data_IF_310790757840
#
_entry.id   IF_310790757840
#
_cell.length_a   1.000
_cell.length_b   1.000
_cell.length_c   1.000
_cell.angle_alpha   90.00
_cell.angle_beta   90.00
_cell.angle_gamma   90.00
#
_symmetry.space_group_name_H-M   'P 1'
#
loop_
_entity.id
_entity.type
_entity.pdbx_description
1 polymer ?
#
# COMPACT_ATOMS: atom_id res chain seq x y z
N UNK A 1 -0.14 -1.17 -10.19
CA UNK A 1 -0.57 0.49 -10.08
C UNK A 1 -0.57 1.45 -10.50
N UNK A 2 0.61 1.24 -11.79
CA UNK A 2 0.92 2.34 -12.61
C UNK A 2 0.53 1.85 -14.39
N UNK A 3 -0.19 1.04 -14.40
CA UNK A 3 -0.71 0.54 -15.79
C UNK A 3 -1.87 1.34 -16.07
N UNK A 4 -2.83 2.49 -14.88
CA UNK A 4 -3.85 3.39 -15.33
C UNK A 4 -3.90 3.93 -13.60
N UNK A 5 -3.30 5.15 -13.35
CA UNK A 5 -3.34 5.66 -12.41
C UNK A 5 -4.36 6.37 -11.94
N UNK A 6 -5.69 6.39 -12.72
CA UNK A 6 -6.62 6.78 -12.43
C UNK A 6 -7.87 6.36 -12.17
N UNK A 7 -7.51 4.98 -12.31
CA UNK A 7 -8.63 3.48 -12.10
C UNK A 7 -7.60 3.58 -10.64
N UNK A 8 -6.37 3.48 -10.06
CA UNK A 8 -5.78 3.22 -9.09
C UNK A 8 -6.28 4.27 -7.91
N UNK A 9 -5.87 5.26 -8.35
CA UNK A 9 -6.62 6.42 -7.68
C UNK A 9 -8.30 6.20 -7.17
N UNK A 10 -8.91 6.31 -8.08
CA UNK A 10 -10.37 5.61 -7.67
C UNK A 10 -10.53 4.76 -7.33
N UNK A 11 -10.22 3.78 -6.92
CA UNK A 11 -9.59 2.29 -6.41
C UNK A 11 -9.54 2.07 -5.44
N UNK A 12 -8.30 3.07 -5.00
CA UNK A 12 -8.08 3.38 -3.45
C UNK A 12 -8.64 3.86 -2.53
N UNK A 13 -9.54 5.42 -2.91
CA UNK A 13 -9.98 5.76 -2.56
C UNK A 13 -11.62 5.03 -1.93
N UNK A 14 -12.39 4.35 -3.32
CA UNK A 14 -13.91 3.91 -2.58
C UNK A 14 -13.23 2.46 -2.05
N UNK A 15 -12.27 1.99 -1.95
CA UNK A 15 -12.18 0.48 -1.12
C UNK A 15 -10.87 0.93 0.26
N UNK A 16 -10.69 2.08 0.42
CA UNK A 16 -9.53 2.24 1.07
C UNK A 16 -9.38 1.74 2.83
N UNK A 17 -11.21 0.85 3.19
CA UNK A 17 -11.56 0.36 4.20
C UNK A 17 -11.44 -1.02 4.18
N UNK A 18 -11.02 -1.48 3.15
CA UNK A 18 -11.42 -3.18 2.69
C UNK A 18 -9.49 -3.65 1.75
N UNK A 19 -8.70 -3.09 1.76
CA UNK A 19 -7.31 -3.15 1.24
C UNK A 19 -6.37 -3.30 1.79
N UNK A 20 -4.79 -3.60 2.26
CA UNK A 20 -4.27 -3.82 2.48
C UNK A 20 -2.83 -4.20 1.74
N UNK A 21 -1.85 -3.27 1.92
CA UNK A 21 -0.47 -3.70 1.00
C UNK A 21 -0.03 -4.91 1.62
N UNK A 22 0.30 -5.72 1.00
CA UNK A 22 1.65 -7.67 1.21
C UNK A 22 2.60 -6.86 0.34
N UNK A 23 4.09 -6.90 0.51
CA UNK A 23 4.86 -6.48 -0.84
C UNK A 23 4.47 -7.91 -1.50
N UNK A 24 4.65 -9.06 -0.88
CA UNK A 24 5.12 -10.76 -1.43
C UNK A 24 6.26 -10.85 -2.25
N UNK A 25 7.53 -9.66 -1.93
CA UNK A 25 8.30 -9.72 -2.13
C UNK A 25 9.48 -10.59 -1.69
N UNK A 26 10.31 -11.49 -2.85
CA UNK A 26 11.19 -12.24 -2.68
C UNK A 26 12.37 -11.47 -1.51
N UNK A 27 12.38 -10.18 -1.65
CA UNK A 27 13.33 -9.61 -1.11
C UNK A 27 14.70 -9.74 -1.07
N UNK A 28 15.38 -10.92 -1.86
CA UNK A 28 16.98 -10.78 -1.96
C UNK A 28 17.91 -9.66 -1.96
N UNK A 29 17.39 -8.07 -1.97
CA UNK A 29 18.31 -7.36 -2.46
C UNK A 29 17.32 -6.41 -0.64
N UNK A 30 16.33 -6.03 -0.87
CA UNK A 30 16.28 -5.40 0.47
C UNK A 30 16.30 -3.97 0.48
N UNK A 31 16.37 -3.58 -0.56
CA UNK A 31 16.86 -1.72 -0.38
C UNK A 31 17.57 -1.48 -1.54
N UNK A 32 17.20 0.16 -1.54
CA UNK A 32 17.72 0.73 -2.91
C UNK A 32 16.35 0.58 -4.34
N UNK A 33 16.82 0.95 -5.28
CA UNK A 33 16.35 0.99 -6.57
C UNK A 33 15.90 -0.71 -7.00
N UNK A 34 16.33 -1.72 -6.36
CA UNK A 34 15.82 -3.32 -6.73
C UNK A 34 14.90 -3.06 -6.02
N UNK A 35 14.61 -2.93 -4.49
CA UNK A 35 13.62 -3.00 -3.65
C UNK A 35 12.16 -2.92 -4.42
N UNK A 36 11.45 -3.46 -5.14
CA UNK A 36 10.11 -3.50 -5.21
C UNK A 36 8.99 -3.26 -3.68
N UNK A 37 9.21 -3.49 -2.96
CA UNK A 37 8.75 -3.40 -1.53
C UNK A 37 8.78 -1.56 -1.20
N UNK A 38 9.82 -1.48 -1.68
CA UNK A 38 9.94 0.31 -1.67
C UNK A 38 9.57 0.83 -2.75
N UNK A 39 9.52 0.49 -3.87
CA UNK A 39 9.01 1.64 -4.65
C UNK A 39 7.52 1.29 -4.54
N UNK A 40 6.88 -0.01 -4.80
CA UNK A 40 5.76 0.29 -4.34
C UNK A 40 4.71 0.82 -3.38
N UNK A 41 5.71 1.27 -2.12
CA UNK A 41 5.06 1.60 -1.18
C UNK A 41 5.28 2.94 -1.33
N UNK A 42 6.09 3.63 -2.07
CA UNK A 42 6.07 5.04 -2.63
C UNK A 42 4.98 5.08 -3.82
N UNK A 43 4.76 4.53 -4.57
CA UNK A 43 3.42 4.27 -5.72
C UNK A 43 2.35 4.29 -4.76
N UNK A 44 2.29 3.65 -3.36
CA UNK A 44 0.98 3.99 -3.01
C UNK A 44 0.50 5.68 -2.17
N UNK A 45 1.79 5.87 -1.82
CA UNK A 45 1.72 7.17 -1.26
C UNK A 45 1.47 8.27 -2.33
N UNK A 46 1.63 8.16 -3.25
CA UNK A 46 1.80 9.15 -4.78
C UNK A 46 -0.01 8.79 -4.91
N UNK A 47 -0.57 7.72 -4.85
CA UNK A 47 -1.64 7.60 -5.45
C UNK A 47 -2.54 7.54 -4.54
N UNK A 48 -2.19 7.17 -3.17
CA UNK A 48 -3.43 7.64 -2.15
C UNK A 48 -4.19 8.84 -2.53
N UNK A 49 -5.78 8.87 -2.03
CA UNK A 49 -6.54 10.18 -2.29
C UNK A 49 -6.36 11.54 -1.02
N UNK A 50 -5.36 10.75 0.28
CA UNK A 50 -5.51 11.68 0.83
C UNK A 50 -4.26 10.63 1.99
N UNK A 51 -3.37 10.95 3.03
CA UNK A 51 -3.24 10.65 4.37
C UNK A 51 -3.60 9.55 4.92
N UNK A 52 -5.09 9.95 5.45
CA UNK A 52 -5.86 8.99 6.09
C UNK A 52 -6.11 7.68 5.06
N UNK A 53 -6.09 7.78 3.69
CA UNK A 53 -6.35 6.53 3.47
C UNK A 53 -5.05 5.70 2.48
N UNK A 54 -3.85 6.28 2.79
CA UNK A 54 -2.50 5.72 2.88
C UNK A 54 -1.97 4.80 4.02
N UNK A 55 -2.54 6.10 5.36
CA UNK A 55 -2.40 5.16 6.39
C UNK A 55 -3.40 4.09 7.18
N UNK A 56 -4.10 3.89 6.32
CA UNK A 56 -5.45 2.63 6.29
C UNK A 56 -4.79 1.17 5.52
N UNK A 57 -4.37 1.93 4.73
CA UNK A 57 -3.67 0.96 3.28
C UNK A 57 -2.22 0.29 3.63
N UNK A 58 -1.63 0.73 4.33
CA UNK A 58 -0.23 0.73 4.60
C UNK A 58 -0.05 0.21 6.22
N UNK A 59 -1.43 -0.03 7.28
CA UNK A 59 -1.31 -0.44 8.46
C UNK A 59 -2.24 -0.90 9.19
N UNK A 60 -3.49 0.63 9.29
CA UNK A 60 -4.72 0.13 9.62
C UNK A 60 -5.43 -0.80 9.91
N UNK A 61 -5.56 -1.16 8.43
CA UNK A 61 -6.28 -2.35 8.21
C UNK A 61 -5.89 -3.84 7.93
N UNK A 62 -4.16 -3.78 8.05
CA UNK A 62 -3.59 -4.96 8.59
C UNK A 62 -4.04 -5.13 10.15
N UNK A 63 -3.42 -4.35 10.98
CA UNK A 63 -3.87 -4.25 12.20
C UNK A 63 -5.09 -4.67 12.80
N UNK A 64 -6.06 -4.23 12.07
CA UNK A 64 -7.30 -4.59 12.65
C UNK A 64 -7.40 -6.26 11.97
N UNK A 65 -7.14 -6.44 10.82
CA UNK A 65 -7.41 -7.73 10.65
C UNK A 65 -7.20 -8.93 10.74
N UNK A 66 -5.51 -8.53 11.31
CA UNK A 66 -4.42 -9.47 12.14
C UNK A 66 -4.10 -9.69 13.17
N UNK A 67 -5.43 -8.31 14.21
CA UNK A 67 -5.83 -8.41 15.29
C UNK A 67 -4.16 -8.30 16.33
N UNK A 68 -3.33 -7.24 15.50
CA UNK A 68 -1.87 -7.07 15.95
C UNK A 68 -2.22 -5.91 16.99
N UNK A 69 -3.22 -5.91 17.95
CA UNK A 69 -2.91 -5.32 19.04
C UNK A 69 -2.47 -6.03 20.09
N UNK A 70 -1.39 -5.78 21.06
CA UNK A 70 -1.22 -5.98 22.33
C UNK A 70 -2.20 -6.44 23.13
#
# INVERSE_FOLDING_TARGET
>A
LTRDEDHTRGFLDRHQDKILYGSDCADAVGTGSACQGAQTIATIRRLAPNKTAERKILYENAKKLFRLDA
#
